data_IF_535470707526
#
_entry.id   IF_535470707526
#
_cell.length_a   1.000
_cell.length_b   1.000
_cell.length_c   1.000
_cell.angle_alpha   90.00
_cell.angle_beta   90.00
_cell.angle_gamma   90.00
#
_symmetry.space_group_name_H-M   'P 1'
#
loop_
_entity.id
_entity.type
_entity.pdbx_description
1 polymer ?
#
# COMPACT_ATOMS: atom_id res chain seq x y z
N UNK A 1 5.88 14.08 1.59
CA UNK A 1 7.01 14.07 0.49
C UNK A 1 6.81 12.69 -0.14
N UNK A 2 5.84 12.28 -1.23
CA UNK A 2 5.86 11.51 -2.16
C UNK A 2 5.97 11.65 -3.20
N UNK A 3 6.27 10.75 -4.13
CA UNK A 3 6.77 10.56 -5.24
C UNK A 3 5.35 10.31 -6.44
N UNK A 4 5.22 11.13 -7.54
CA UNK A 4 4.61 10.64 -8.32
C UNK A 4 5.77 10.99 -9.93
N UNK A 5 6.21 10.17 -10.45
CA UNK A 5 6.94 10.39 -11.64
C UNK A 5 5.80 10.18 -12.50
N UNK A 6 5.99 10.97 -13.64
CA UNK A 6 4.60 11.05 -14.83
C UNK A 6 4.81 9.71 -15.45
N UNK A 7 6.12 8.78 -15.10
CA UNK A 7 6.42 7.54 -15.80
C UNK A 7 5.65 6.52 -15.09
N UNK A 8 5.46 6.37 -13.66
CA UNK A 8 4.88 5.53 -13.16
C UNK A 8 3.41 5.14 -13.54
N UNK A 9 2.92 6.18 -13.95
CA UNK A 9 1.30 6.59 -14.60
C UNK A 9 1.32 6.06 -15.96
N UNK A 10 2.04 6.44 -17.02
CA UNK A 10 2.32 6.26 -18.39
C UNK A 10 2.55 4.38 -18.58
N UNK A 11 3.69 3.76 -17.70
CA UNK A 11 3.94 2.82 -17.73
C UNK A 11 2.94 1.76 -17.19
N UNK A 12 2.18 1.95 -16.51
CA UNK A 12 1.55 0.70 -15.70
C UNK A 12 -0.64 0.79 -16.16
N UNK A 13 -0.66 2.24 -16.57
CA UNK A 13 -2.30 2.04 -16.98
C UNK A 13 -2.39 2.10 -18.17
N UNK A 14 -1.51 2.43 -19.34
CA UNK A 14 -1.58 2.33 -20.54
C UNK A 14 -1.56 0.71 -20.83
N UNK A 15 -0.55 0.41 -20.24
CA UNK A 15 -0.74 -1.32 -20.45
C UNK A 15 -1.92 -2.16 -19.71
N UNK A 16 -2.77 -1.54 -18.80
CA UNK A 16 -4.18 -1.91 -18.41
C UNK A 16 -5.26 -1.87 -19.46
N UNK A 17 -5.01 -0.19 -20.09
CA UNK A 17 -6.04 -0.45 -21.09
C UNK A 17 -5.72 -0.75 -22.34
N UNK A 18 -4.44 -1.35 -23.14
CA UNK A 18 -4.21 -2.32 -24.02
C UNK A 18 -4.83 -3.83 -24.29
N UNK A 19 -5.13 -4.22 -22.59
CA UNK A 19 -5.43 -5.14 -22.49
C UNK A 19 -7.15 -5.58 -22.39
N UNK A 20 -7.39 -4.18 -22.09
CA UNK A 20 -9.22 -4.17 -22.27
C UNK A 20 -9.98 -4.60 -23.37
N UNK A 21 -9.49 -5.13 -24.46
CA UNK A 21 -10.07 -5.05 -26.04
C UNK A 21 -10.09 -6.18 -26.65
N UNK A 22 -9.52 -7.41 -26.01
CA UNK A 22 -9.95 -9.28 -26.74
C UNK A 22 -10.55 -9.64 -25.25
N UNK A 23 -11.33 -10.52 -25.56
CA UNK A 23 -12.43 -11.53 -25.02
C UNK A 23 -12.62 -11.86 -23.94
N UNK A 24 -13.91 -12.13 -24.45
CA UNK A 24 -14.58 -13.36 -23.83
C UNK A 24 -14.29 -14.18 -22.74
N UNK A 25 -15.20 -13.97 -21.93
CA UNK A 25 -15.90 -15.15 -20.87
C UNK A 25 -14.90 -16.51 -21.06
N UNK A 26 -14.01 -16.77 -20.07
CA UNK A 26 -13.46 -17.75 -19.31
C UNK A 26 -13.14 -17.38 -18.28
N UNK A 27 -13.29 -17.95 -16.79
CA UNK A 27 -12.54 -17.44 -15.37
C UNK A 27 -11.04 -17.67 -14.88
N UNK A 28 -10.42 -16.93 -15.97
CA UNK A 28 -9.06 -16.79 -15.83
C UNK A 28 -8.41 -16.17 -14.51
N UNK A 29 -8.41 -16.98 -13.20
CA UNK A 29 -7.84 -15.99 -12.26
C UNK A 29 -6.76 -16.07 -12.50
N UNK A 30 -6.36 -14.56 -12.64
CA UNK A 30 -5.17 -13.89 -13.12
C UNK A 30 -4.06 -14.48 -13.09
N UNK A 31 -2.88 -14.17 -14.16
CA UNK A 31 -1.32 -13.74 -13.93
C UNK A 31 -1.54 -12.98 -13.26
N UNK A 32 -0.57 -12.97 -11.91
CA UNK A 32 -0.27 -11.60 -11.42
C UNK A 32 0.60 -10.74 -12.15
N UNK A 33 0.54 -9.86 -12.63
CA UNK A 33 1.85 -9.25 -13.19
C UNK A 33 2.85 -8.81 -12.45
N UNK A 34 4.18 -9.59 -12.76
CA UNK A 34 5.51 -9.40 -12.04
C UNK A 34 5.74 -8.20 -11.73
N UNK A 35 5.31 -7.46 -10.15
CA UNK A 35 6.27 -5.99 -10.02
C UNK A 35 7.16 -5.96 -10.36
N UNK A 36 7.82 -5.19 -11.60
CA UNK A 36 8.92 -4.44 -11.38
C UNK A 36 9.19 -3.45 -10.08
N UNK A 37 9.61 -3.75 -8.87
CA UNK A 37 10.16 -3.01 -8.00
C UNK A 37 10.41 -1.36 -8.19
N UNK A 38 10.17 -0.67 -8.87
CA UNK A 38 10.90 1.04 -8.14
C UNK A 38 10.29 2.10 -7.22
N UNK A 39 10.88 2.07 -6.16
CA UNK A 39 11.26 3.14 -5.11
C UNK A 39 11.30 4.35 -5.71
N UNK A 40 10.03 5.09 -5.39
CA UNK A 40 9.76 6.56 -6.19
C UNK A 40 10.10 7.53 -4.83
N UNK A 41 10.57 9.08 -4.83
CA UNK A 41 10.08 9.78 -4.26
C UNK A 41 9.61 11.02 -4.29
N UNK A 42 8.66 11.68 -4.69
CA UNK A 42 8.20 13.83 -5.17
C UNK A 42 7.57 14.07 -3.70
N UNK A 43 7.35 15.29 -4.53
CA UNK A 43 7.14 16.34 -3.30
C UNK A 43 5.59 16.45 -3.72
N UNK A 44 5.21 17.03 -3.28
CA UNK A 44 3.62 17.33 -3.21
C UNK A 44 3.39 18.49 -2.07
N UNK A 45 2.59 19.56 -2.57
CA UNK A 45 2.82 20.67 -1.49
C UNK A 45 1.74 20.19 -0.35
N UNK A 46 1.08 20.44 0.89
CA UNK A 46 0.45 20.50 1.82
C UNK A 46 -0.62 21.34 1.16
N UNK A 47 -1.77 20.32 1.14
CA UNK A 47 -2.93 20.38 0.22
C UNK A 47 -3.26 19.89 -0.82
N UNK A 48 -2.61 19.28 -1.36
CA UNK A 48 -2.76 18.54 -2.38
C UNK A 48 -3.36 17.08 -2.41
N UNK A 49 -3.65 16.57 -1.33
CA UNK A 49 -4.19 15.37 -1.06
C UNK A 49 -3.24 14.31 -0.98
N UNK A 50 -2.13 14.40 -0.40
CA UNK A 50 -1.25 13.54 -0.02
C UNK A 50 -1.91 12.49 0.17
N UNK A 51 -2.35 12.37 1.16
CA UNK A 51 -3.34 11.01 2.04
C UNK A 51 -4.15 10.25 0.90
N UNK A 52 -4.94 10.82 0.30
CA UNK A 52 -5.92 9.77 -0.72
C UNK A 52 -4.79 9.59 -1.89
N UNK A 53 -3.88 9.65 -2.01
CA UNK A 53 -2.99 9.56 -3.36
C UNK A 53 -2.43 8.28 -2.30
N UNK A 54 -1.89 8.34 -1.65
CA UNK A 54 -1.28 7.04 -0.45
C UNK A 54 -2.40 5.82 -0.47
N UNK A 55 -3.62 6.46 -0.26
CA UNK A 55 -4.74 5.20 0.30
C UNK A 55 -5.24 4.48 -1.77
N UNK A 56 -5.16 5.26 -2.25
CA UNK A 56 -5.44 5.21 -3.95
C UNK A 56 -4.43 3.89 -4.10
N UNK A 57 -2.97 4.17 -3.49
CA UNK A 57 -1.67 3.07 -3.70
C UNK A 57 -1.47 2.17 -3.05
N UNK A 58 -2.10 2.32 -1.67
CA UNK A 58 -2.73 0.82 -1.18
C UNK A 58 -3.13 0.22 -2.10
N UNK A 59 -4.36 0.52 -2.09
CA UNK A 59 -5.56 -0.37 -2.49
C UNK A 59 -5.06 -0.98 -4.03
N UNK A 60 -4.69 -0.06 -5.05
CA UNK A 60 -4.00 -0.84 -5.79
C UNK A 60 -2.82 -1.95 -6.01
N UNK A 61 -1.50 -1.60 -4.74
CA UNK A 61 -0.88 -2.85 -4.85
C UNK A 61 -1.30 -4.29 -3.83
N UNK A 62 -2.74 -3.60 -3.15
CA UNK A 62 -3.28 -4.73 -2.51
C UNK A 62 -3.99 -5.51 -3.20
N UNK A 63 -5.00 -5.08 -3.93
CA UNK A 63 -5.61 -5.71 -5.35
C UNK A 63 -4.80 -6.08 -6.38
N UNK A 64 -3.74 -6.00 -6.82
CA UNK A 64 -3.58 -5.90 -8.48
C UNK A 64 -2.28 -6.88 -7.60
N UNK A 65 -1.15 -7.33 -6.80
CA UNK A 65 -0.23 -7.53 -6.55
C UNK A 65 -0.43 -8.42 -5.06
N UNK A 66 -1.58 -8.08 -4.45
CA UNK A 66 -1.72 -8.77 -3.48
C UNK A 66 -0.54 -8.79 -1.81
N UNK A 67 0.16 -7.24 -1.96
CA UNK A 67 1.13 -6.62 -1.06
C UNK A 67 0.35 -6.38 0.05
N UNK A 68 1.30 -6.93 1.28
CA UNK A 68 0.66 -5.51 2.24
C UNK A 68 1.45 -4.26 2.33
N UNK A 69 0.72 -3.61 2.77
CA UNK A 69 1.18 -2.04 2.85
C UNK A 69 1.34 -1.86 4.09
N UNK A 70 2.28 -1.05 4.37
CA UNK A 70 2.66 -0.06 5.95
C UNK A 70 2.89 1.37 5.24
N UNK A 71 1.33 2.05 6.03
CA UNK A 71 1.47 3.43 5.93
C UNK A 71 2.46 4.16 6.73
N UNK A 72 3.04 5.03 6.54
CA UNK A 72 4.31 5.37 7.87
C UNK A 72 3.55 7.17 7.92
N UNK A 73 3.27 7.05 8.93
CA UNK A 73 2.87 8.20 9.43
C UNK A 73 4.08 9.05 10.37
N UNK A 74 3.96 10.22 10.80
CA UNK A 74 4.98 10.61 11.19
C UNK A 74 4.72 11.52 12.67
N UNK A 75 3.28 11.62 13.04
CA UNK A 75 3.08 11.47 14.50
C UNK A 75 1.40 10.55 14.51
N UNK A 76 1.13 10.39 15.97
CA UNK A 76 -0.18 9.65 16.16
C UNK A 76 -1.47 10.63 15.68
N UNK A 77 -1.46 12.08 15.69
CA UNK A 77 -2.55 12.62 15.51
C UNK A 77 -2.74 12.35 14.17
N UNK A 78 -1.32 12.29 13.11
CA UNK A 78 -2.18 11.71 11.95
C UNK A 78 -2.41 10.64 11.22
N UNK A 79 -1.78 9.85 12.37
CA UNK A 79 -2.06 8.33 11.94
C UNK A 79 -3.35 8.16 12.24
N UNK A 80 -4.27 8.58 13.41
CA UNK A 80 -5.40 8.18 14.28
C UNK A 80 -6.21 9.18 13.17
N UNK A 81 -5.74 10.44 12.23
CA UNK A 81 -7.17 10.87 11.94
C UNK A 81 -6.27 10.22 10.35
N UNK A 82 -6.15 10.42 9.58
CA UNK A 82 -5.51 9.32 8.43
C UNK A 82 -6.46 7.78 8.13
N UNK A 83 -5.89 7.31 9.37
CA UNK A 83 -6.35 5.95 9.26
C UNK A 83 -8.40 5.97 9.61
N UNK A 84 -8.98 6.69 10.73
CA UNK A 84 -10.56 7.24 10.84
C UNK A 84 -10.84 7.30 9.53
N UNK A 85 -10.08 8.21 8.83
CA UNK A 85 -10.49 9.15 7.50
C UNK A 85 -11.00 7.85 6.17
N UNK A 86 -9.72 7.20 6.09
CA UNK A 86 -9.42 6.01 5.22
C UNK A 86 -9.74 4.51 5.14
N UNK A 87 -10.06 4.70 6.37
CA UNK A 87 -10.87 3.04 7.32
C UNK A 87 -12.01 2.85 6.31
N UNK A 88 -12.93 3.58 6.22
CA UNK A 88 -14.39 3.43 5.17
C UNK A 88 -13.70 2.77 3.65
N UNK A 89 -13.26 3.73 3.22
CA UNK A 89 -12.63 3.55 1.74
C UNK A 89 -11.99 2.39 1.67
N UNK A 90 -11.08 1.62 2.48
CA UNK A 90 -10.50 0.04 2.27
C UNK A 90 -11.41 -0.19 2.55
N UNK A 91 -12.90 -0.68 3.27
CA UNK A 91 -13.74 -1.21 3.71
C UNK A 91 -14.12 -1.27 1.85
N UNK A 92 -14.38 -0.15 1.56
CA UNK A 92 -15.38 -0.66 0.04
C UNK A 92 -14.94 -1.19 -1.09
N UNK A 93 -13.24 -1.48 -0.75
CA UNK A 93 -12.48 -2.63 -1.52
C UNK A 93 -12.29 -3.79 -0.90
N UNK A 94 -13.52 -4.17 0.05
CA UNK A 94 -13.03 -5.28 0.64
C UNK A 94 -11.21 -5.58 1.28
N UNK A 95 -11.08 -4.40 2.09
CA UNK A 95 -9.62 -4.45 2.37
C UNK A 95 -9.48 -4.17 3.43
N UNK A 96 -8.98 -5.21 4.70
CA UNK A 96 -8.54 -5.16 5.82
C UNK A 96 -7.73 -4.19 6.17
N UNK A 97 -7.91 -3.30 7.27
CA UNK A 97 -6.89 -2.33 7.46
C UNK A 97 -7.20 -1.80 9.19
N UNK A 98 -5.75 -1.54 9.79
CA UNK A 98 -5.39 -1.77 11.28
C UNK A 98 -4.31 -0.81 11.75
N UNK A 99 -3.83 -0.48 12.91
CA UNK A 99 -3.06 -0.31 13.78
C UNK A 99 -1.93 -0.45 13.98
N UNK A 100 -2.13 -1.90 13.48
CA UNK A 100 -0.69 -2.92 14.66
C UNK A 100 -0.56 -3.42 13.88
N UNK A 101 0.82 -3.29 13.86
CA UNK A 101 1.87 -4.49 12.65
C UNK A 101 1.80 -5.93 12.62
N UNK A 102 1.41 -6.03 14.24
CA UNK A 102 1.30 -7.72 14.35
C UNK A 102 0.19 -8.18 14.19
N UNK A 103 -0.87 -7.34 13.75
CA UNK A 103 -1.55 -7.94 12.83
C UNK A 103 -1.98 -8.39 11.33
N UNK A 104 -1.71 -10.17 11.48
CA UNK A 104 -1.42 -10.87 10.20
C UNK A 104 -2.93 -10.82 9.02
N UNK A 105 -3.99 -10.32 9.65
CA UNK A 105 -5.20 -10.28 8.79
C UNK A 105 -5.11 -8.90 8.23
N UNK A 106 -4.51 -7.79 8.66
CA UNK A 106 -4.71 -6.74 8.19
C UNK A 106 -3.72 -6.63 6.61
N UNK A 107 -4.40 -5.71 6.21
CA UNK A 107 -3.33 -5.78 4.25
C UNK A 107 -2.92 -4.51 4.45
N UNK A 108 -3.60 -3.55 5.02
CA UNK A 108 -3.09 -1.98 5.25
C UNK A 108 -2.84 -1.63 6.75
N UNK A 109 -2.04 -1.52 6.73
CA UNK A 109 -1.56 -0.98 8.43
C UNK A 109 -0.74 0.18 8.20
N UNK A 110 -1.39 1.34 9.23
CA UNK A 110 -0.87 2.84 9.77
C UNK A 110 0.24 2.42 10.80
N UNK A 111 1.18 2.94 10.72
CA UNK A 111 2.28 3.08 11.72
C UNK A 111 3.10 3.94 11.97
N UNK A 112 3.67 4.22 13.03
CA UNK A 112 5.31 5.24 12.78
C UNK A 112 6.30 4.43 13.21
N UNK A 113 6.98 4.97 12.96
CA UNK A 113 8.43 4.72 12.39
C UNK A 113 9.00 4.01 13.89
N UNK A 114 8.91 4.33 14.97
CA UNK A 114 9.14 3.78 16.31
C UNK A 114 8.35 2.38 16.64
N UNK A 115 7.11 2.36 15.74
CA UNK A 115 6.77 0.87 15.63
C UNK A 115 7.21 0.03 14.71
N UNK A 116 7.33 0.15 13.54
CA UNK A 116 8.29 -0.51 13.01
C UNK A 116 9.88 -0.94 13.28
N UNK A 117 10.53 0.29 14.15
CA UNK A 117 11.70 -0.04 14.92
C UNK A 117 11.54 -1.17 16.14
N UNK A 118 10.39 -0.94 16.83
CA UNK A 118 10.52 -1.85 18.03
C UNK A 118 9.82 -3.31 17.42
N UNK A 119 9.26 -3.50 16.69
CA UNK A 119 9.16 -4.78 15.83
C UNK A 119 10.51 -5.37 15.40
N UNK A 120 10.86 -4.56 14.61
CA UNK A 120 12.04 -5.45 14.37
C UNK A 120 13.28 -5.04 15.32
N UNK A 121 13.58 -4.62 16.44
CA UNK A 121 14.35 -5.39 17.46
C UNK A 121 13.83 -6.16 18.20
N UNK A 122 12.73 -6.40 18.22
CA UNK A 122 12.00 -7.69 18.95
C UNK A 122 12.71 -9.16 18.21
N UNK A 123 11.96 -8.89 16.55
CA UNK A 123 12.59 -10.12 15.73
C UNK A 123 13.72 -10.43 15.56
N UNK A 124 14.79 -9.30 15.77
CA UNK A 124 16.02 -9.42 16.19
C UNK A 124 16.43 -10.09 17.32
N UNK A 125 16.06 -9.95 18.65
CA UNK A 125 16.11 -10.59 19.71
C UNK A 125 15.46 -12.17 20.06
N UNK A 126 14.58 -12.28 19.31
CA UNK A 126 14.07 -13.87 18.78
C UNK A 126 14.83 -14.22 17.66
N UNK A 127 15.47 -13.67 16.92
CA UNK A 127 16.37 -14.99 15.97
C UNK A 127 15.55 -14.76 14.81
N UNK A 128 14.56 -14.00 14.73
CA UNK A 128 13.73 -14.23 13.65
C UNK A 128 13.81 -13.32 12.27
N UNK A 129 15.34 -13.11 12.19
CA UNK A 129 14.97 -11.69 11.17
C UNK A 129 15.16 -12.26 9.61
N UNK A 130 15.05 -13.59 9.24
CA UNK A 130 14.88 -14.28 7.71
C UNK A 130 13.05 -14.47 7.58
N UNK A 131 12.06 -14.28 8.59
CA UNK A 131 10.97 -14.40 8.44
C UNK A 131 10.86 -12.80 8.13
N UNK A 132 10.25 -12.92 6.72
CA UNK A 132 9.77 -11.59 5.98
C UNK A 132 8.25 -10.96 6.96
N UNK A 133 8.87 -9.61 5.98
CA UNK A 133 7.98 -8.35 7.00
C UNK A 133 6.52 -8.46 5.95
#
# INVERSE_FOLDING_TARGET
TVLMMSRFFADFLQDAEHQSTERTSTWSFFLRPKLELRAFIAQMATGEGKSIVIAMLAVFMVQLYGLKVHVLENNEGLLARDFKTYEPFFMAFNISCGTDLLDDEAQVVYCLKRQINQLFLRKMVEGKLDEVL
#
